data_IF_724791782397
#
_entry.id   IF_724791782397
#
_cell.length_a   1.000
_cell.length_b   1.000
_cell.length_c   1.000
_cell.angle_alpha   90.00
_cell.angle_beta   90.00
_cell.angle_gamma   90.00
#
_symmetry.space_group_name_H-M   'P 1'
#
loop_
_entity.id
_entity.type
_entity.pdbx_description
1 polymer ?
#
# COMPACT_ATOMS: atom_id res chain seq x y z
N UNK A 1 10.89 6.03 -9.54
CA UNK A 1 11.96 5.26 -9.25
C UNK A 1 12.27 5.76 -7.66
N UNK A 2 12.98 6.48 -7.39
CA UNK A 2 13.84 7.22 -6.25
C UNK A 2 12.33 7.18 -5.07
N UNK A 3 11.75 7.50 -5.40
CA UNK A 3 10.61 8.37 -4.40
C UNK A 3 9.85 6.68 -3.87
N UNK A 4 9.84 5.68 -4.47
CA UNK A 4 9.54 4.23 -4.28
C UNK A 4 10.65 3.57 -3.91
N UNK A 5 11.85 4.09 -3.71
CA UNK A 5 13.06 3.19 -3.33
C UNK A 5 13.19 1.45 -4.05
N UNK A 6 12.59 1.79 -5.29
CA UNK A 6 12.30 0.57 -5.51
C UNK A 6 13.65 0.92 -7.22
N UNK A 7 14.09 0.06 -7.76
CA UNK A 7 14.81 -0.30 -9.15
C UNK A 7 14.08 -0.19 -10.00
N UNK A 8 13.88 0.42 -11.08
CA UNK A 8 13.66 1.02 -12.22
C UNK A 8 13.62 -0.47 -13.29
N UNK A 9 13.73 -0.94 -13.52
CA UNK A 9 13.81 -2.24 -14.05
C UNK A 9 13.13 -3.03 -13.80
N UNK A 10 12.80 -3.25 -12.01
CA UNK A 10 11.46 -4.19 -11.76
C UNK A 10 10.27 -3.53 -12.01
N UNK A 11 10.47 -1.99 -11.73
CA UNK A 11 9.12 -1.16 -12.32
C UNK A 11 8.88 -1.16 -13.44
N UNK A 12 9.52 -1.85 -14.42
CA UNK A 12 9.32 -1.48 -16.09
C UNK A 12 8.52 -2.65 -16.04
N UNK A 13 9.09 -3.84 -15.62
CA UNK A 13 8.53 -4.83 -15.60
C UNK A 13 7.32 -5.54 -15.41
N UNK A 14 6.74 -4.77 -13.91
CA UNK A 14 5.55 -4.59 -13.17
C UNK A 14 4.43 -4.15 -14.22
N UNK A 15 5.36 -3.13 -14.93
CA UNK A 15 3.78 -2.09 -15.68
C UNK A 15 4.15 -2.79 -17.32
N UNK A 16 4.99 -3.71 -17.68
CA UNK A 16 5.79 -3.83 -19.05
C UNK A 16 4.45 -4.77 -19.83
N UNK A 17 3.23 -5.65 -19.01
CA UNK A 17 2.14 -6.22 -19.24
C UNK A 17 1.08 -5.62 -20.10
N UNK A 18 0.66 -5.10 -21.37
CA UNK A 18 -0.09 -4.60 -21.88
C UNK A 18 -1.36 -4.92 -21.42
N UNK A 19 -1.65 -5.92 -21.41
CA UNK A 19 -3.35 -6.75 -21.37
C UNK A 19 -3.53 -6.35 -19.41
N UNK A 20 -2.79 -5.75 -18.63
CA UNK A 20 -3.27 -5.67 -17.33
C UNK A 20 -3.60 -4.03 -17.26
N UNK A 21 -4.84 -3.79 -16.89
CA UNK A 21 -5.46 -2.58 -16.69
C UNK A 21 -4.82 -2.10 -15.54
N UNK A 22 -4.56 -2.82 -14.70
CA UNK A 22 -4.36 -1.79 -13.68
C UNK A 22 -3.12 -3.08 -12.62
N UNK A 23 -2.65 -1.94 -12.11
CA UNK A 23 -0.70 -2.72 -11.09
C UNK A 23 -0.92 -1.90 -10.32
N UNK A 24 -0.73 -2.41 -9.09
CA UNK A 24 -0.33 -1.69 -7.71
C UNK A 24 1.33 -1.41 -7.79
N UNK A 25 1.74 -0.39 -7.89
CA UNK A 25 2.96 -0.10 -7.64
C UNK A 25 3.70 0.03 -6.44
N UNK A 26 2.89 0.56 -5.17
CA UNK A 26 3.45 0.33 -3.88
C UNK A 26 1.45 0.47 -3.09
N UNK A 27 1.88 -0.29 -1.74
CA UNK A 27 0.37 -0.13 -0.69
C UNK A 27 0.79 0.78 0.12
N UNK A 28 0.28 1.28 0.99
CA UNK A 28 0.45 2.00 2.12
C UNK A 28 1.71 3.00 1.94
N UNK A 29 1.55 3.53 1.19
CA UNK A 29 2.21 4.73 1.50
C UNK A 29 2.16 6.12 2.37
N UNK A 30 3.04 6.92 3.38
CA UNK A 30 3.03 7.49 3.62
C UNK A 30 2.17 9.25 2.77
N UNK A 31 1.44 9.91 4.03
CA UNK A 31 0.59 10.78 3.33
C UNK A 31 1.52 11.99 2.62
N UNK A 32 2.67 11.91 3.22
CA UNK A 32 3.75 13.16 2.18
C UNK A 32 4.47 12.37 0.88
N UNK A 33 4.39 11.11 0.97
CA UNK A 33 5.02 10.66 -0.30
C UNK A 33 4.08 10.54 -0.98
N UNK A 34 2.75 10.16 -0.37
CA UNK A 34 1.42 10.66 -1.79
C UNK A 34 1.53 11.90 -2.28
N UNK A 35 1.56 12.87 -1.61
CA UNK A 35 1.38 14.08 -2.00
C UNK A 35 2.67 14.48 -2.96
N UNK A 36 3.71 13.90 -2.36
CA UNK A 36 4.96 14.32 -3.61
C UNK A 36 4.54 13.64 -5.20
N UNK A 37 4.30 12.18 -4.63
CA UNK A 37 4.08 11.57 -6.42
C UNK A 37 3.01 12.31 -6.88
N UNK A 38 1.68 12.91 -6.51
CA UNK A 38 0.72 13.30 -6.77
C UNK A 38 1.15 14.64 -7.64
N UNK A 39 2.05 16.06 -6.96
CA UNK A 39 2.95 16.50 -7.37
C UNK A 39 3.54 16.64 -8.80
N UNK A 40 4.00 15.02 -8.70
CA UNK A 40 5.05 15.08 -9.78
C UNK A 40 4.19 14.87 -11.54
N UNK A 41 2.67 14.39 -11.25
CA UNK A 41 1.35 14.63 -11.95
C UNK A 41 2.28 13.58 -13.29
N UNK A 42 2.17 12.48 -12.94
CA UNK A 42 3.00 11.19 -13.88
C UNK A 42 1.64 11.04 -14.67
N UNK A 43 1.37 10.88 -16.01
CA UNK A 43 0.66 10.21 -16.90
C UNK A 43 -0.06 8.73 -16.47
N UNK A 44 -1.21 8.46 -16.10
CA UNK A 44 -0.97 6.72 -15.94
C UNK A 44 -1.03 6.49 -14.03
N UNK A 45 -0.69 7.17 -13.37
CA UNK A 45 -0.07 6.83 -11.93
C UNK A 45 -1.49 7.79 -10.94
N UNK A 46 -2.20 7.03 -10.29
CA UNK A 46 -3.26 7.30 -9.79
C UNK A 46 -3.32 6.67 -7.70
N UNK A 47 -3.23 7.74 -7.34
CA UNK A 47 -3.63 7.34 -5.69
C UNK A 47 -4.60 6.94 -5.47
N UNK A 48 -4.50 5.78 -4.47
CA UNK A 48 -6.10 5.15 -3.83
C UNK A 48 -6.05 5.26 -2.41
N UNK A 49 -6.70 5.75 -1.84
CA UNK A 49 -7.06 5.94 -0.21
C UNK A 49 -7.17 4.55 -0.17
N UNK A 50 -6.69 3.83 0.62
CA UNK A 50 -7.09 2.51 1.38
C UNK A 50 -6.63 2.90 3.15
N UNK A 51 -7.73 2.31 3.91
CA UNK A 51 -7.89 2.19 5.25
C UNK A 51 -6.59 1.35 5.60
N UNK A 52 -5.87 1.88 6.71
CA UNK A 52 -4.77 1.08 7.51
C UNK A 52 -5.48 0.53 9.05
N UNK A 53 -5.98 -0.33 10.10
CA UNK A 53 -5.47 -0.81 11.09
C UNK A 53 -4.62 0.22 11.94
N UNK A 54 -5.47 0.97 12.73
CA UNK A 54 -3.94 1.79 14.18
C UNK A 54 -4.74 0.63 15.51
N UNK A 55 -3.89 0.08 15.84
CA UNK A 55 -4.15 -0.81 16.94
C UNK A 55 -3.02 0.62 18.42
N UNK A 56 -4.00 1.29 18.86
CA UNK A 56 -3.55 2.27 20.23
C UNK A 56 -2.69 1.91 20.92
N UNK A 57 -3.42 0.49 21.32
CA UNK A 57 -2.43 -0.25 22.86
C UNK A 57 -1.63 -1.25 22.48
N UNK A 58 -0.97 -1.20 21.43
CA UNK A 58 0.01 -2.04 20.87
C UNK A 58 -0.37 -3.90 21.01
N UNK A 59 0.37 -4.45 21.40
CA UNK A 59 0.59 -5.64 21.88
C UNK A 59 0.32 -6.31 22.62
N UNK A 60 -0.56 -5.13 23.87
CA UNK A 60 -1.11 -5.54 25.18
C UNK A 60 -2.84 -6.03 24.36
N UNK A 61 -3.23 -5.61 23.63
CA UNK A 61 -4.54 -6.05 23.20
C UNK A 61 -4.34 -6.72 21.60
N UNK A 62 -3.10 -6.79 21.25
CA UNK A 62 -2.77 -7.42 19.64
C UNK A 62 -3.31 -9.01 19.96
N UNK A 63 -2.79 -9.93 21.16
CA UNK A 63 -3.32 -11.15 21.11
C UNK A 63 -4.75 -11.33 21.38
N UNK A 64 -5.34 -10.68 21.81
CA UNK A 64 -6.78 -10.58 21.93
C UNK A 64 -8.10 -10.21 20.74
N UNK A 65 -7.39 -8.89 20.21
CA UNK A 65 -8.27 -8.22 19.11
C UNK A 65 -7.66 -8.87 17.57
N UNK A 66 -6.33 -9.11 17.58
CA UNK A 66 -5.74 -9.61 16.50
C UNK A 66 -5.29 -9.17 15.44
N UNK A 67 -5.09 -9.45 13.98
CA UNK A 67 -4.28 -8.40 13.10
C UNK A 67 -4.61 -8.79 11.98
N UNK A 68 -4.98 -7.53 10.71
CA UNK A 68 -5.59 -7.62 9.63
C UNK A 68 -4.64 -7.67 8.50
N UNK A 69 -4.82 -8.63 7.52
CA UNK A 69 -3.90 -8.86 6.26
C UNK A 69 -4.27 -7.34 5.37
N UNK A 70 -2.83 -6.84 4.53
CA UNK A 70 -2.66 -5.64 3.44
C UNK A 70 -4.11 -5.57 2.87
N UNK A 71 -5.28 -6.26 3.13
CA UNK A 71 -6.44 -6.22 2.71
C UNK A 71 -7.72 -5.96 3.52
N UNK A 72 -7.00 -5.65 4.44
CA UNK A 72 -7.90 -5.37 5.95
C UNK A 72 -9.06 -6.35 6.34
N UNK A 73 -8.73 -7.71 6.02
CA UNK A 73 -9.15 -8.60 6.28
C UNK A 73 -8.62 -9.50 7.25
N UNK A 74 -9.10 -9.99 8.13
CA UNK A 74 -9.11 -10.04 9.99
C UNK A 74 -7.95 -11.63 9.51
N UNK A 75 -6.84 -11.68 10.05
CA UNK A 75 -6.14 -12.84 10.02
C UNK A 75 -6.09 -13.84 11.55
N UNK A 76 -6.12 -12.90 12.19
CA UNK A 76 -6.35 -13.36 13.71
C UNK A 76 -7.03 -12.70 14.56
N UNK A 77 -7.40 -13.63 15.87
CA UNK A 77 -8.19 -12.58 17.16
C UNK A 77 -9.72 -12.50 16.68
N UNK A 78 -10.34 -11.62 17.21
CA UNK A 78 -11.51 -11.68 16.94
C UNK A 78 -12.08 -10.46 15.30
N UNK A 79 -11.32 -10.73 14.74
CA UNK A 79 -11.42 -10.25 13.20
C UNK A 79 -12.12 -10.93 12.46
N UNK A 80 -11.89 -12.27 12.78
CA UNK A 80 -12.35 -13.12 12.10
C UNK A 80 -13.79 -13.80 12.17
#
# INVERSE_FOLDING_TARGET
ADVLRQDVNELKEKVANPKRRFVYLQRQVSPAMAEYVDKLDIPGIYLRRESRRYYPTGEVSAQLIGVTDVDDTGVEGLER
#
